data_IF_078382827702
#
_entry.id   IF_078382827702
#
_cell.length_a   1.000
_cell.length_b   1.000
_cell.length_c   1.000
_cell.angle_alpha   90.00
_cell.angle_beta   90.00
_cell.angle_gamma   90.00
#
_symmetry.space_group_name_H-M   'P 1'
#
loop_
_entity.id
_entity.type
_entity.pdbx_description
1 polymer ?
#
# COMPACT_ATOMS: atom_id res chain seq x y z
N UNK A 1 -1.58 15.60 6.84
CA UNK A 1 -0.88 13.86 7.06
C UNK A 1 -0.46 14.52 5.44
N UNK A 2 0.87 13.58 5.37
CA UNK A 2 1.56 13.38 4.30
C UNK A 2 2.31 11.81 3.92
N UNK A 3 2.08 11.69 2.88
CA UNK A 3 2.37 9.97 2.31
C UNK A 3 3.94 10.33 1.40
N UNK A 4 4.94 10.13 2.15
CA UNK A 4 6.61 10.19 1.57
C UNK A 4 7.04 8.76 0.98
N UNK A 5 7.23 8.95 -0.66
CA UNK A 5 7.84 7.62 -1.52
C UNK A 5 9.09 7.24 -0.83
N UNK A 6 9.30 6.07 -0.12
CA UNK A 6 10.88 6.19 0.55
C UNK A 6 10.99 4.32 -0.51
N UNK A 7 12.32 4.40 -0.87
CA UNK A 7 12.72 2.83 -1.09
C UNK A 7 11.90 1.62 -0.49
N UNK A 8 11.21 1.18 -1.88
CA UNK A 8 10.28 -0.13 -0.77
C UNK A 8 9.45 0.00 -0.16
N UNK A 9 8.99 1.49 0.33
CA UNK A 9 8.04 1.38 1.56
C UNK A 9 7.45 2.85 0.94
N UNK A 10 5.84 3.15 1.65
CA UNK A 10 5.38 4.16 2.01
C UNK A 10 5.24 4.78 3.75
N UNK A 11 5.89 5.82 3.88
CA UNK A 11 5.35 6.18 5.07
C UNK A 11 4.55 7.26 5.19
N UNK A 12 3.49 7.46 6.03
CA UNK A 12 2.38 7.93 6.37
C UNK A 12 3.17 9.04 8.07
N UNK A 13 2.99 10.23 7.74
CA UNK A 13 3.16 11.45 8.69
C UNK A 13 1.85 12.03 8.62
N UNK A 14 2.16 12.47 10.34
CA UNK A 14 0.71 13.35 11.05
C UNK A 14 1.42 14.93 10.62
N UNK A 15 0.48 15.75 11.35
CA UNK A 15 0.40 17.45 10.68
C UNK A 15 2.02 17.94 11.78
N UNK A 16 2.00 16.83 12.99
CA UNK A 16 3.90 17.00 13.75
C UNK A 16 4.95 16.80 13.16
N UNK A 17 4.99 16.23 11.70
CA UNK A 17 5.50 15.03 11.74
C UNK A 17 6.03 14.06 12.48
N UNK A 18 5.09 12.91 12.44
CA UNK A 18 5.86 12.09 13.37
C UNK A 18 4.67 10.84 12.55
N UNK A 19 5.72 9.50 12.00
CA UNK A 19 5.44 8.93 11.43
C UNK A 19 4.33 8.21 12.46
N UNK A 20 3.26 7.72 11.46
CA UNK A 20 1.70 6.94 12.11
C UNK A 20 1.46 5.80 11.42
N UNK A 21 2.25 5.68 10.03
CA UNK A 21 2.39 4.27 9.59
C UNK A 21 2.89 4.13 8.43
N UNK A 22 2.83 2.59 7.84
CA UNK A 22 3.48 2.49 6.98
C UNK A 22 2.96 1.25 5.73
N UNK A 23 3.59 1.23 4.08
CA UNK A 23 3.21 0.02 3.71
C UNK A 23 4.53 -0.27 2.89
N UNK A 24 4.80 -1.61 3.28
CA UNK A 24 5.91 -2.04 3.05
C UNK A 24 5.73 -3.25 1.50
N UNK A 25 6.96 -2.85 0.29
CA UNK A 25 7.07 -4.41 -0.53
C UNK A 25 7.99 -4.71 -0.84
N UNK A 26 8.04 -6.30 -1.74
CA UNK A 26 9.40 -6.46 -1.73
C UNK A 26 9.20 -6.59 -3.52
N UNK A 27 10.17 -6.59 -4.74
CA UNK A 27 10.01 -6.59 -6.07
C UNK A 27 9.89 -8.01 -6.23
N UNK A 28 9.12 -8.89 -7.36
CA UNK A 28 9.22 -10.51 -7.46
C UNK A 28 9.94 -10.49 -9.42
N UNK A 29 10.92 -9.66 -9.53
CA UNK A 29 10.70 -9.84 -10.91
C UNK A 29 10.67 -8.04 -11.35
N UNK A 30 10.85 -7.86 -12.72
CA UNK A 30 10.63 -6.05 -12.79
C UNK A 30 9.23 -5.60 -13.25
N UNK A 31 8.31 -6.99 -12.93
CA UNK A 31 6.75 -6.66 -13.36
C UNK A 31 6.26 -6.98 -11.79
N UNK A 32 6.18 -7.00 -10.83
CA UNK A 32 5.57 -7.71 -10.00
C UNK A 32 6.19 -6.90 -8.50
N UNK A 33 4.87 -6.71 -7.62
CA UNK A 33 5.06 -6.17 -7.03
C UNK A 33 4.66 -6.84 -5.78
N UNK A 34 5.23 -7.11 -4.59
CA UNK A 34 4.56 -7.85 -3.56
C UNK A 34 4.38 -7.01 -1.93
N UNK A 35 3.16 -6.52 -1.90
CA UNK A 35 2.78 -5.92 -0.53
C UNK A 35 2.56 -6.80 0.67
N UNK A 36 3.87 -6.61 1.25
CA UNK A 36 4.06 -7.57 2.46
C UNK A 36 3.54 -7.04 3.87
N UNK A 37 3.83 -5.63 4.11
CA UNK A 37 3.20 -5.19 5.60
C UNK A 37 2.32 -3.93 5.20
N UNK A 38 1.07 -3.74 5.74
CA UNK A 38 0.63 -1.94 6.01
C UNK A 38 0.25 -2.34 7.24
N UNK A 39 0.79 -0.87 7.78
CA UNK A 39 0.44 -0.77 9.45
C UNK A 39 0.08 0.76 9.69
N UNK A 40 -0.69 1.09 10.33
CA UNK A 40 -0.96 2.16 11.08
C UNK A 40 -1.30 2.24 12.64
N UNK A 41 -1.07 3.16 13.16
CA UNK A 41 -0.98 4.09 14.16
C UNK A 41 -2.32 3.36 15.02
N UNK A 42 -2.38 2.75 16.06
CA UNK A 42 -3.76 2.47 16.61
C UNK A 42 -4.67 3.44 16.90
N UNK A 43 -3.72 4.71 17.37
CA UNK A 43 -4.44 6.11 17.54
C UNK A 43 -4.60 6.68 16.71
N UNK A 44 -5.09 6.39 15.32
CA UNK A 44 -5.54 6.49 14.28
C UNK A 44 -6.19 5.94 13.11
N UNK A 45 -6.45 4.86 13.69
CA UNK A 45 -7.87 4.02 12.99
C UNK A 45 -9.28 5.07 13.11
N UNK A 46 -9.70 4.21 12.37
CA UNK A 46 -10.90 4.80 11.82
C UNK A 46 -10.79 6.38 10.73
N UNK A 47 -9.76 6.53 10.47
CA UNK A 47 -9.65 7.89 9.31
C UNK A 47 -9.14 7.05 7.91
N UNK A 48 -9.31 5.94 7.76
CA UNK A 48 -9.24 5.65 6.51
C UNK A 48 -7.73 5.40 6.41
N UNK A 49 -6.42 5.55 6.95
CA UNK A 49 -5.55 5.73 6.42
C UNK A 49 -4.42 4.72 5.43
N UNK A 50 -4.74 3.49 6.34
CA UNK A 50 -4.26 1.98 5.52
C UNK A 50 -4.89 2.23 4.43
N UNK A 51 -6.07 2.27 4.26
CA UNK A 51 -6.77 2.57 2.43
C UNK A 51 -6.06 3.09 1.88
N UNK A 52 -5.56 4.85 2.46
CA UNK A 52 -4.79 5.60 1.95
C UNK A 52 -3.17 5.19 1.47
N UNK A 53 -2.71 4.44 2.24
CA UNK A 53 -1.88 3.54 1.56
C UNK A 53 -1.67 2.69 0.70
N UNK A 54 -2.52 1.89 0.77
CA UNK A 54 -2.66 0.77 -0.30
C UNK A 54 -2.84 0.97 -1.65
N UNK A 55 -3.86 2.02 -1.79
CA UNK A 55 -4.47 2.96 -2.65
C UNK A 55 -2.84 3.59 -3.65
N UNK A 56 -2.14 4.21 -2.58
CA UNK A 56 -1.00 5.35 -3.23
C UNK A 56 0.20 4.21 -3.48
N UNK A 57 0.22 2.56 -2.73
CA UNK A 57 0.76 1.24 -3.44
C UNK A 57 0.16 1.14 -5.04
N UNK A 58 -1.03 1.27 -5.19
CA UNK A 58 -1.60 0.29 -6.26
C UNK A 58 -1.34 1.78 -7.41
N UNK A 59 -1.52 2.90 -7.04
CA UNK A 59 -1.10 4.39 -7.94
C UNK A 59 0.50 4.32 -8.49
N UNK A 60 1.04 3.60 -7.75
CA UNK A 60 2.24 3.19 -7.59
C UNK A 60 2.95 2.08 -8.50
N UNK A 61 2.60 1.56 -8.35
CA UNK A 61 2.11 -0.06 -9.20
C UNK A 61 1.80 -0.10 -10.85
N UNK A 62 0.51 0.43 -11.33
CA UNK A 62 0.27 1.48 -11.85
C UNK A 62 1.13 2.28 -12.77
N UNK A 63 1.81 3.06 -12.25
CA UNK A 63 2.47 4.16 -12.76
C UNK A 63 3.57 3.17 -13.36
N UNK A 64 4.84 2.10 -12.51
CA UNK A 64 5.46 1.70 -12.88
C UNK A 64 5.55 0.34 -13.89
N UNK A 65 4.03 0.33 -14.26
CA UNK A 65 3.71 -1.04 -14.92
C UNK A 65 3.77 -2.16 -14.54
N UNK A 66 3.69 -2.21 -13.25
CA UNK A 66 3.71 -3.27 -12.26
C UNK A 66 2.27 -3.94 -11.96
N UNK A 67 2.71 -5.40 -11.59
CA UNK A 67 1.20 -6.42 -10.78
C UNK A 67 1.90 -6.62 -9.38
N UNK A 68 0.49 -6.64 -8.88
CA UNK A 68 0.38 -6.94 -7.14
C UNK A 68 0.51 -8.16 -6.86
N UNK A 69 0.80 -8.33 -5.70
CA UNK A 69 0.36 -9.94 -5.13
C UNK A 69 0.53 -9.42 -3.70
N UNK A 70 -0.77 -9.05 -3.09
CA UNK A 70 -1.31 -8.51 -1.60
C UNK A 70 -1.25 -9.88 -0.81
N UNK A 71 0.03 -9.97 -0.16
CA UNK A 71 0.29 -11.00 0.89
C UNK A 71 -0.08 -10.61 1.96
N UNK A 72 -0.35 -9.41 2.46
CA UNK A 72 -0.15 -8.84 3.64
C UNK A 72 -1.86 -8.54 3.28
N UNK A 73 -2.94 -9.11 4.81
CA UNK A 73 -4.18 -9.60 4.98
C UNK A 73 -4.92 -8.32 4.90
N UNK A 74 -4.40 -7.02 5.48
CA UNK A 74 -5.27 -5.54 5.15
C UNK A 74 -5.01 -5.61 4.11
N UNK A 75 -3.85 -5.31 2.93
CA UNK A 75 -3.84 -5.00 1.84
C UNK A 75 -4.72 -6.09 0.57
N UNK A 76 -4.64 -7.50 1.27
CA UNK A 76 -5.65 -8.88 0.41
C UNK A 76 -7.19 -8.42 0.82
N UNK A 77 -7.49 -7.90 2.03
CA UNK A 77 -8.95 -7.97 2.50
C UNK A 77 -9.00 -6.72 1.44
N UNK A 78 -8.69 -5.19 1.09
CA UNK A 78 -8.65 -4.50 0.20
C UNK A 78 -8.93 -4.30 -0.99
N UNK A 79 -8.09 -5.45 -1.76
CA UNK A 79 -8.76 -5.85 -3.29
C UNK A 79 -9.55 -6.48 -3.20
N UNK A 80 -9.87 -7.42 -2.11
CA UNK A 80 -11.19 -7.69 -1.67
C UNK A 80 -12.49 -7.36 -2.31
N UNK A 81 -12.26 -5.67 -1.06
CA UNK A 81 -13.73 -4.89 -1.50
C UNK A 81 -13.25 -3.76 -2.48
N UNK A 82 -12.57 -3.83 -3.25
CA UNK A 82 -12.30 -2.76 -4.28
C UNK A 82 -11.80 -3.66 -5.48
N UNK A 83 -12.96 -3.84 -6.19
CA UNK A 83 -12.44 -3.77 -7.94
C UNK A 83 -11.69 -2.79 -8.75
N UNK A 84 -11.95 -2.08 -8.35
CA UNK A 84 -10.75 -1.14 -9.00
C UNK A 84 -9.21 -1.38 -8.60
N UNK A 85 -9.03 -2.12 -7.99
CA UNK A 85 -7.36 -2.38 -7.93
C UNK A 85 -7.14 -3.78 -8.75
N UNK A 86 -8.40 -4.33 -9.11
CA UNK A 86 -7.75 -6.02 -9.97
C UNK A 86 -7.51 -5.42 -11.50
N UNK A 87 -7.30 -4.35 -12.03
CA UNK A 87 -6.28 -4.06 -12.86
C UNK A 87 -4.94 -3.96 -12.77
N UNK A 88 -4.12 -3.75 -11.29
CA UNK A 88 -3.34 -4.40 -11.27
C UNK A 88 -2.76 -5.44 -10.65
N UNK A 89 -3.59 -6.54 -10.27
CA UNK A 89 -4.08 -7.20 -9.10
C UNK A 89 -3.23 -8.36 -10.31
N UNK A 90 -2.50 -9.18 -10.07
CA UNK A 90 -1.55 -10.61 -10.84
C UNK A 90 -2.48 -11.39 -10.49
N UNK A 91 -2.99 -11.45 -11.85
CA UNK A 91 -3.89 -13.07 -11.87
C UNK A 91 -2.98 -14.18 -11.83
N UNK A 92 -3.76 -15.38 -10.90
CA UNK A 92 -2.99 -16.82 -11.28
C UNK A 92 -3.12 -17.83 -12.50
#
# INVERSE_FOLDING_TARGET
MEIKEEKNRLALFNDEQQEIGEMTWSDAGPDIMIIDHTFVDPAYRGQKLAEKLVYTGVELARREGKKIIPLCPYAKKEFEKKPEYHDVLRQS
#
